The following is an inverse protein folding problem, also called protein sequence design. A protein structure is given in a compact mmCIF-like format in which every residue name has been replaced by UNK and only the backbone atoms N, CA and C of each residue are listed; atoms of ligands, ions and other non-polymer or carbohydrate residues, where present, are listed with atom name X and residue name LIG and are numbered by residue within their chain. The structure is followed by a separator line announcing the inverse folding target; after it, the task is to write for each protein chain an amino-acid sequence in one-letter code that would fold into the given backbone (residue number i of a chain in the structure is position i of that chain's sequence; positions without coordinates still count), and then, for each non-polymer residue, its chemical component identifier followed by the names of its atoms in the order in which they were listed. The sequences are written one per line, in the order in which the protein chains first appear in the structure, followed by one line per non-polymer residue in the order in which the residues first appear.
data_IF_906655265210
#
_entry.id   IF_906655265210
#
_cell.length_a   1.000
_cell.length_b   1.000
_cell.length_c   1.000
_cell.angle_alpha   90.00
_cell.angle_beta   90.00
_cell.angle_gamma   90.00
#
_symmetry.space_group_name_H-M   'P 1'
#
loop_
_entity.id
_entity.type
_entity.pdbx_description
1 polymer ?
#
# COMPACT_ATOMS: atom_id res chain seq x y z
N UNK A 1 -10.22 -6.24 11.80
CA UNK A 1 -10.37 -4.88 11.04
C UNK A 1 -9.95 -4.96 9.43
N UNK A 2 -9.26 -6.05 8.59
CA UNK A 2 -8.30 -6.08 7.73
C UNK A 2 -9.00 -6.66 6.61
N UNK A 3 -9.33 -5.47 5.24
CA UNK A 3 -9.97 -5.53 4.44
C UNK A 3 -9.40 -5.28 3.13
N UNK A 4 -10.03 -6.10 1.93
CA UNK A 4 -8.93 -6.39 0.79
C UNK A 4 -9.69 -5.27 -0.20
N UNK A 5 -9.52 -4.44 -1.05
CA UNK A 5 -10.28 -4.25 -2.39
C UNK A 5 -10.09 -5.16 -3.41
N UNK A 6 -11.24 -5.23 -3.61
CA UNK A 6 -11.14 -6.74 -4.98
C UNK A 6 -11.96 -5.17 -6.15
N UNK A 7 -10.74 -5.33 -7.21
CA UNK A 7 -10.83 -4.24 -7.81
C UNK A 7 -10.21 -3.15 -7.87
N UNK A 8 -10.53 -2.13 -8.75
CA UNK A 8 -9.81 -0.69 -8.27
C UNK A 8 -10.00 0.20 -7.85
N UNK A 9 -9.31 0.96 -6.96
CA UNK A 9 -9.57 1.71 -6.28
C UNK A 9 -8.48 1.61 -4.59
N UNK A 10 -8.02 2.74 -4.40
CA UNK A 10 -7.45 3.04 -2.94
C UNK A 10 -8.27 3.71 -1.72
N UNK A 11 -7.76 3.31 -0.27
CA UNK A 11 -8.11 4.01 0.54
C UNK A 11 -7.14 5.34 0.66
N UNK A 12 -8.12 6.45 1.18
CA UNK A 12 -7.79 7.48 1.45
C UNK A 12 -7.21 7.75 3.01
N UNK A 13 -6.02 8.20 3.17
CA UNK A 13 -5.29 8.28 4.57
C UNK A 13 -4.74 9.46 5.10
N UNK A 14 -4.77 10.48 5.89
CA UNK A 14 -4.22 11.57 6.05
C UNK A 14 -2.83 11.49 7.14
N UNK A 15 -2.11 12.26 6.35
CA UNK A 15 -0.90 12.05 6.53
C UNK A 15 -0.64 13.64 7.92
N UNK A 16 0.41 13.07 8.41
CA UNK A 16 1.04 14.45 9.82
C UNK A 16 0.41 16.03 9.22
N UNK A 17 1.11 16.14 8.15
CA UNK A 17 1.05 17.32 7.36
C UNK A 17 -0.20 17.91 6.83
N UNK A 18 -1.67 17.14 6.74
CA UNK A 18 -2.51 17.31 7.11
C UNK A 18 -2.67 17.21 5.29
N UNK A 19 -1.60 16.49 4.35
CA UNK A 19 -1.93 16.14 3.15
C UNK A 19 -2.65 14.97 2.97
N UNK A 20 -3.29 13.93 1.44
CA UNK A 20 -3.91 12.95 1.69
C UNK A 20 -3.01 11.82 0.81
N UNK A 21 -2.90 10.68 1.21
CA UNK A 21 -2.05 9.46 0.46
C UNK A 21 -2.64 8.53 0.57
N UNK A 22 -2.99 7.87 -0.60
CA UNK A 22 -3.64 6.81 -0.88
C UNK A 22 -3.01 5.40 -0.92
N UNK A 23 -3.67 4.17 -0.63
CA UNK A 23 -3.49 3.22 -0.05
C UNK A 23 -4.24 1.93 -0.59
N UNK A 24 -3.58 0.84 -1.03
CA UNK A 24 -4.19 -0.38 -0.95
C UNK A 24 -4.04 -1.37 0.26
N UNK A 25 -3.55 -1.09 0.91
CA UNK A 25 -3.21 -1.66 2.08
C UNK A 25 -4.14 -1.53 2.97
N UNK A 26 -5.32 -2.45 3.44
CA UNK A 26 -6.01 -2.51 3.99
C UNK A 26 -6.18 -3.03 5.35
N UNK A 27 -4.86 -3.21 6.09
CA UNK A 27 -4.60 -3.27 7.64
C UNK A 27 -4.69 -2.61 8.12
N UNK A 28 -6.24 -2.35 9.06
CA UNK A 28 -6.98 -1.14 9.29
C UNK A 28 -6.84 -1.57 11.08
N UNK A 29 -6.60 -0.47 12.28
CA UNK A 29 -6.81 -0.74 13.49
C UNK A 29 -7.48 0.17 13.98
N UNK A 30 -7.78 0.27 15.36
CA UNK A 30 -8.25 1.18 15.95
C UNK A 30 -7.07 2.14 16.33
N UNK A 31 -7.01 3.27 17.09
CA UNK A 31 -6.28 4.04 17.67
C UNK A 31 -6.95 3.90 19.57
N UNK A 32 -6.23 5.33 20.22
CA UNK A 32 -6.81 4.95 21.14
C UNK A 32 -8.04 5.86 21.55
N UNK A 33 -8.35 6.21 20.25
CA UNK A 33 -9.68 7.38 20.49
C UNK A 33 -10.67 6.71 19.92
N UNK A 34 -10.40 5.23 19.53
CA UNK A 34 -11.81 4.64 18.82
C UNK A 34 -11.34 5.02 17.00
N UNK A 35 -10.93 5.89 16.57
CA UNK A 35 -10.39 6.32 15.13
C UNK A 35 -9.93 5.00 14.44
N UNK A 36 -10.25 4.95 13.02
CA UNK A 36 -9.83 4.16 12.29
C UNK A 36 -9.14 3.97 11.80
N UNK A 37 -7.69 3.42 11.61
CA UNK A 37 -6.27 4.01 11.32
C UNK A 37 -5.68 2.71 10.64
N UNK A 38 -4.51 3.35 9.74
CA UNK A 38 -3.90 2.63 9.08
C UNK A 38 -2.80 1.99 9.88
N UNK A 39 -2.29 0.40 9.54
CA UNK A 39 -0.68 -0.03 10.24
C UNK A 39 0.04 1.15 10.72
N UNK A 40 0.44 2.14 10.42
CA UNK A 40 1.43 3.42 10.64
C UNK A 40 0.45 4.32 11.67
N UNK A 41 -1.09 4.11 11.89
CA UNK A 41 -1.31 5.04 12.61
C UNK A 41 -2.21 6.43 11.97
N UNK A 42 -1.82 5.90 10.82
CA UNK A 42 -2.73 7.29 10.45
C UNK A 42 -4.14 7.00 9.93
N UNK A 43 -5.20 8.26 10.15
CA UNK A 43 -6.28 7.67 9.68
C UNK A 43 -6.81 7.48 8.65
N UNK A 44 -7.90 7.03 8.47
CA UNK A 44 -8.62 6.62 6.85
C UNK A 44 -9.54 7.53 7.09
N UNK A 45 -9.48 7.91 5.52
CA UNK A 45 -10.29 9.53 5.30
C UNK A 45 -11.53 8.68 3.92
N UNK A 46 -13.37 8.64 4.39
CA UNK A 46 -13.27 9.55 5.69
C UNK A 46 -13.01 9.25 7.03
N UNK A 47 -12.81 10.13 8.29
CA UNK A 47 -12.60 9.94 9.64
C UNK A 47 -14.18 9.21 9.71
N UNK A 48 -13.45 7.62 10.67
CA UNK A 48 -14.94 7.49 11.17
C UNK A 48 -14.17 6.79 12.66
N UNK A 49 -15.30 6.98 13.68
CA UNK A 49 -15.08 6.55 15.19
C UNK A 49 -15.92 5.52 15.58
N UNK A 50 -15.52 4.55 16.24
CA UNK A 50 -16.32 3.46 16.84
C UNK A 50 -16.33 4.05 17.93
N UNK A 51 -17.59 3.64 18.62
CA UNK A 51 -18.00 4.21 19.80
C UNK A 51 -17.67 3.03 21.06
N UNK A 52 -16.82 4.00 22.05
CA UNK A 52 -16.16 2.54 23.15
C UNK A 52 -17.53 1.46 23.51
N UNK A 53 -16.66 0.69 23.95
CA UNK A 53 -17.54 -0.67 23.95
C UNK A 53 -18.22 -1.68 23.14
N UNK A 54 -18.16 -1.03 21.50
CA UNK A 54 -18.64 -1.97 20.38
C UNK A 54 -17.70 -3.21 20.70
N UNK A 55 -18.90 -4.31 20.92
CA UNK A 55 -18.55 -5.32 20.16
C UNK A 55 -17.89 -6.17 19.12
N UNK A 56 -18.74 -5.56 17.99
CA UNK A 56 -18.22 -6.09 16.47
C UNK A 56 -18.57 -5.05 15.83
N UNK A 57 -17.41 -4.71 14.97
CA UNK A 57 -17.32 -4.20 13.79
C UNK A 57 -17.15 -4.78 12.40
N UNK A 58 -17.91 -4.62 12.03
CA UNK A 58 -18.81 -4.91 10.30
C UNK A 58 -18.73 -4.24 9.23
N UNK A 59 -17.56 -4.40 7.87
CA UNK A 59 -17.72 -3.63 7.33
C UNK A 59 -18.02 -4.35 5.74
N UNK A 60 -19.20 -3.74 5.28
CA UNK A 60 -19.72 -4.42 4.27
C UNK A 60 -19.02 -4.06 2.81
N UNK A 61 -19.43 -5.18 1.50
CA UNK A 61 -18.87 -4.91 0.37
C UNK A 61 -19.21 -3.36 -0.28
N UNK A 62 -20.11 -2.62 0.06
CA UNK A 62 -20.05 -1.40 -0.52
C UNK A 62 -19.67 -0.20 0.45
N UNK A 63 -18.81 -0.34 1.28
CA UNK A 63 -18.21 0.32 2.16
C UNK A 63 -18.65 0.76 3.53
N UNK A 64 -19.77 0.57 3.72
CA UNK A 64 -21.09 0.58 4.80
C UNK A 64 -19.90 -0.09 6.25
N UNK A 65 -19.85 0.92 7.55
CA UNK A 65 -19.15 0.31 8.34
C UNK A 65 -20.32 0.78 9.57
N UNK A 66 -20.83 -0.90 9.76
CA UNK A 66 -21.74 -1.10 11.49
C UNK A 66 -21.15 -1.46 12.62
N UNK A 67 -21.07 -1.20 13.35
CA UNK A 67 -20.93 -1.38 15.10
C UNK A 67 -21.87 -2.09 15.76
N UNK A 68 -21.64 -3.21 16.67
CA UNK A 68 -22.96 -3.57 17.66
C UNK A 68 -22.44 -3.20 19.00
N UNK A 69 -23.11 -2.77 19.47
CA UNK A 69 -23.14 -2.41 20.89
C UNK A 69 -23.24 -3.36 22.01
N UNK A 70 -23.09 -3.85 23.15
CA UNK A 70 -23.63 -4.72 24.18
C UNK A 70 -24.53 -4.33 24.63
N UNK A 71 -25.61 -5.44 24.75
CA UNK A 71 -27.31 -5.34 24.59
C UNK A 71 -28.47 -4.57 23.75
N UNK A 72 -27.33 -4.34 22.36
CA UNK A 72 -28.41 -3.95 21.29
C UNK A 72 -28.30 -5.06 20.29
N UNK A 73 -30.20 -5.32 19.81
CA UNK A 73 -30.07 -6.40 19.25
C UNK A 73 -29.48 -6.15 17.60
N UNK A 74 -29.70 -4.41 17.11
CA UNK A 74 -29.39 -3.78 15.75
C UNK A 74 -27.85 -3.63 16.00
N UNK A 75 -27.54 -3.83 14.67
CA UNK A 75 -26.27 -3.28 14.26
C UNK A 75 -26.81 -1.68 14.21
N UNK A 76 -25.60 -0.45 14.59
CA UNK A 76 -25.77 0.64 14.25
C UNK A 76 -24.58 1.06 13.59
N UNK A 77 -25.04 1.95 12.19
CA UNK A 77 -24.50 2.25 10.99
C UNK A 77 -23.43 3.78 11.77
N UNK A 78 -21.92 3.47 11.60
CA UNK A 78 -21.21 4.98 12.21
C UNK A 78 -20.76 5.59 10.79
N UNK A 79 -21.07 5.12 9.37
CA UNK A 79 -20.56 5.51 7.90
C UNK A 79 -20.33 4.75 7.17
N UNK A 80 -19.35 5.44 5.99
CA UNK A 80 -18.88 4.33 5.18
C UNK A 80 -17.52 4.97 4.88
N UNK A 81 -16.94 3.71 4.29
CA UNK A 81 -15.67 3.82 3.82
C UNK A 81 -15.45 4.10 1.90
N UNK A 82 -14.68 4.72 1.57
CA UNK A 82 -14.95 5.18 0.35
C UNK A 82 -13.52 5.00 -0.52
N UNK A 83 -13.92 4.53 -1.92
CA UNK A 83 -12.63 4.41 -2.49
C UNK A 83 -12.27 5.55 -3.41
N UNK A 84 -11.27 5.78 -4.17
CA UNK A 84 -10.35 6.89 -4.28
C UNK A 84 -9.83 5.89 -5.71
N UNK A 85 -10.58 6.52 -7.20
CA UNK A 85 -10.14 5.97 -8.39
C UNK A 85 -9.03 7.10 -9.10
N UNK A 86 -8.09 6.82 -10.31
CA UNK A 86 -7.44 7.52 -10.80
C UNK A 86 -7.30 7.19 -11.98
N UNK A 87 -7.50 7.99 -13.22
CA UNK A 87 -7.37 8.02 -14.73
C UNK A 87 -6.24 7.31 -14.72
N UNK A 88 -4.91 7.41 -14.24
CA UNK A 88 -4.11 6.00 -14.22
C UNK A 88 -3.04 6.31 -13.11
N UNK A 89 -3.36 4.76 -12.79
CA UNK A 89 -3.12 4.22 -11.21
C UNK A 89 -1.14 4.35 -11.16
N UNK A 90 -1.15 3.83 -12.51
CA UNK A 90 0.64 4.11 -12.92
C UNK A 90 1.21 5.49 -12.41
N UNK A 91 0.92 6.13 -12.60
CA UNK A 91 1.26 7.63 -12.69
C UNK A 91 1.30 8.16 -11.00
N UNK A 92 1.01 7.41 -10.55
CA UNK A 92 1.11 7.66 -8.61
C UNK A 92 2.49 7.52 -8.47
N UNK A 93 2.98 8.28 -7.43
CA UNK A 93 3.95 8.41 -6.73
C UNK A 93 4.35 7.61 -5.60
N UNK A 94 5.20 6.59 -5.43
CA UNK A 94 5.22 5.54 -4.15
C UNK A 94 6.00 6.60 -3.24
N UNK A 95 5.54 6.79 -2.25
CA UNK A 95 6.18 7.46 -0.96
C UNK A 95 6.99 6.79 0.47
N UNK A 96 6.80 5.93 -0.36
CA UNK A 96 6.78 4.34 0.91
C UNK A 96 5.95 4.36 1.73
N UNK A 97 6.03 2.90 2.76
CA UNK A 97 4.77 2.49 4.08
C UNK A 97 3.36 2.16 3.16
N UNK A 98 3.92 1.25 1.96
CA UNK A 98 2.82 1.46 0.81
C UNK A 98 1.46 2.70 0.38
N UNK A 99 2.12 3.73 0.82
CA UNK A 99 1.29 5.24 0.67
C UNK A 99 2.30 5.60 -0.76
N UNK A 100 0.85 6.09 -1.47
CA UNK A 100 0.82 6.95 -3.11
C UNK A 100 0.67 8.36 -2.96
N UNK A 101 0.61 9.20 -3.44
CA UNK A 101 0.58 10.76 -3.96
C UNK A 101 0.26 10.88 -4.98
N UNK A 102 -0.68 11.55 -5.54
CA UNK A 102 -1.38 11.68 -6.95
C UNK A 102 0.10 12.88 -7.45
N UNK A 103 -0.30 12.72 -8.45
CA UNK A 103 0.75 13.84 -9.76
C UNK A 103 0.01 13.64 -10.86
N UNK A 104 0.28 14.90 -11.64
CA UNK A 104 0.00 15.79 -12.62
C UNK A 104 -0.30 14.14 -14.14
N UNK A 105 0.36 13.13 -13.74
CA UNK A 105 0.19 11.47 -14.43
C UNK A 105 -0.62 10.77 -14.26
N UNK A 106 -1.14 10.89 -13.08
CA UNK A 106 -1.88 9.80 -12.54
C UNK A 106 -3.43 10.40 -12.87
N UNK A 107 -3.94 12.00 -12.66
CA UNK A 107 -5.04 12.89 -12.82
C UNK A 107 -5.08 12.93 -11.26
N UNK A 108 -6.78 13.34 -10.96
CA UNK A 108 -7.18 14.19 -9.43
C UNK A 108 -7.54 12.87 -9.29
N UNK A 109 -7.86 12.39 -7.77
CA UNK A 109 -8.62 11.56 -6.96
C UNK A 109 -9.80 11.45 -7.37
N UNK A 110 -10.95 10.67 -7.63
CA UNK A 110 -11.95 10.71 -8.01
C UNK A 110 -12.82 9.74 -7.06
N UNK A 111 -13.44 10.45 -5.65
CA UNK A 111 -13.67 9.79 -4.79
C UNK A 111 -14.99 9.26 -4.99
N UNK A 112 -15.89 8.07 -4.38
CA UNK A 112 -17.20 7.61 -4.51
C UNK A 112 -17.18 5.58 -4.01
N UNK A 113 -18.23 5.78 -3.47
CA UNK A 113 -18.39 4.40 -2.95
C UNK A 113 -17.99 3.26 -3.65
N UNK A 114 -17.65 2.00 -2.83
CA UNK A 114 -17.06 0.85 -3.19
C UNK A 114 -18.43 0.32 -4.47
N UNK A 115 -18.05 -0.80 -5.45
CA UNK A 115 -18.65 -0.97 -6.04
C UNK A 115 -19.59 -0.40 -7.21
N UNK A 116 -19.47 1.45 -7.08
CA UNK A 116 -19.77 2.15 -7.86
C UNK A 116 -18.90 2.56 -9.02
N UNK A 117 -19.17 2.77 -10.25
CA UNK A 117 -18.47 3.13 -11.58
C UNK A 117 -17.50 2.91 -11.68
N UNK A 118 -17.04 1.46 -11.60
CA UNK A 118 -15.76 1.33 -12.13
C UNK A 118 -14.88 0.24 -10.88
N UNK A 119 -15.29 1.30 -9.54
CA UNK A 119 -14.32 0.87 -8.41
C UNK A 119 -14.75 -0.35 -8.05
N UNK A 120 -13.42 -1.26 -7.10
CA UNK A 120 -13.89 -2.28 -6.31
C UNK A 120 -15.25 -2.31 -5.46
N UNK A 121 -15.01 -3.44 -5.17
CA UNK A 121 -15.69 -3.95 -3.81
C UNK A 121 -14.79 -3.87 -2.73
N UNK A 122 -15.24 -4.21 -1.25
CA UNK A 122 -14.77 -4.20 -0.32
C UNK A 122 -14.63 -5.57 0.81
N UNK A 123 -13.65 -6.26 0.43
CA UNK A 123 -13.67 -7.50 1.54
C UNK A 123 -12.97 -7.76 2.89
N UNK A 124 -14.09 -7.71 3.58
CA UNK A 124 -13.86 -7.64 5.50
C UNK A 124 -12.86 -9.04 5.75
N UNK A 125 -11.98 -9.15 6.48
CA UNK A 125 -11.07 -10.28 6.76
C UNK A 125 -10.64 -10.87 6.07
N UNK A 126 -9.83 -10.36 4.64
CA UNK A 126 -9.07 -10.47 3.84
C UNK A 126 -7.62 -9.54 3.88
N UNK A 127 -6.87 -9.69 3.43
CA UNK A 127 -5.11 -9.01 2.77
C UNK A 127 -5.12 -9.04 1.41
N UNK A 128 -4.91 -8.05 0.79
CA UNK A 128 -4.05 -8.53 -0.55
C UNK A 128 -2.73 -8.67 -0.23
N UNK A 129 -2.31 -9.78 -0.94
CA UNK A 129 -0.96 -10.06 -0.85
C UNK A 129 -0.40 -9.27 -2.12
N UNK A 130 1.08 -9.36 -1.76
CA UNK A 130 1.94 -8.96 -2.46
C UNK A 130 1.86 -9.47 -4.05
N UNK A 131 2.38 -8.82 -4.96
CA UNK A 131 2.28 -9.80 -6.39
C UNK A 131 3.49 -10.21 -6.52
N UNK A 132 4.87 -9.80 -5.77
CA UNK A 132 6.08 -9.76 -5.78
C UNK A 132 6.36 -11.21 -5.35
N UNK A 133 6.89 -12.20 -6.10
CA UNK A 133 7.80 -13.13 -5.56
C UNK A 133 9.37 -13.20 -5.45
N UNK A 134 9.29 -13.40 -4.25
CA UNK A 134 10.89 -13.66 -3.28
C UNK A 134 11.65 -14.33 -4.38
N UNK A 135 11.49 -15.44 -4.87
CA UNK A 135 12.15 -16.05 -5.20
C UNK A 135 12.59 -15.72 -6.32
N UNK A 136 12.27 -15.16 -7.07
CA UNK A 136 12.44 -14.10 -8.58
C UNK A 136 13.18 -13.00 -8.06
N UNK A 137 12.61 -11.97 -7.15
CA UNK A 137 13.82 -11.12 -6.59
C UNK A 137 15.05 -11.38 -6.32
N UNK A 138 14.87 -12.62 -5.36
CA UNK A 138 16.11 -13.50 -4.84
C UNK A 138 17.17 -13.89 -6.14
N UNK A 139 16.65 -14.44 -6.97
CA UNK A 139 17.54 -14.56 -8.54
C UNK A 139 18.62 -13.57 -9.03
N UNK A 140 17.28 -12.51 -8.92
CA UNK A 140 17.74 -10.97 -9.71
C UNK A 140 18.85 -10.28 -8.98
N UNK A 141 19.05 -10.58 -7.71
CA UNK A 141 19.74 -9.88 -6.85
C UNK A 141 20.84 -10.97 -6.89
N UNK A 142 20.56 -12.32 -7.01
CA UNK A 142 22.05 -13.27 -7.01
C UNK A 142 22.82 -13.13 -8.83
N UNK A 143 22.36 -12.64 -9.57
CA UNK A 143 22.23 -12.74 -10.62
C UNK A 143 23.45 -11.08 -11.15
N UNK A 144 22.74 -10.07 -10.17
CA UNK A 144 23.51 -8.35 -10.38
C UNK A 144 24.50 -8.89 -9.39
N UNK A 145 24.60 -9.27 -8.53
CA UNK A 145 26.08 -9.75 -7.45
C UNK A 145 26.87 -10.09 -8.49
N UNK A 146 26.59 -11.81 -9.42
CA UNK A 146 27.55 -12.01 -10.35
C UNK A 146 28.39 -10.85 -11.42
N UNK A 147 26.86 -10.48 -12.20
CA UNK A 147 27.77 -9.19 -12.76
C UNK A 147 28.55 -8.43 -12.33
N UNK A 148 28.60 -7.79 -11.33
CA UNK A 148 29.23 -7.24 -10.09
C UNK A 148 30.41 -7.89 -9.91
N UNK A 149 30.83 -9.08 -9.77
CA UNK A 149 32.12 -9.88 -9.52
C UNK A 149 32.93 -10.05 -10.69
N UNK A 150 32.12 -10.35 -11.74
CA UNK A 150 32.31 -10.71 -13.05
C UNK A 150 32.89 -9.60 -13.40
N UNK A 151 32.18 -8.06 -13.48
CA UNK A 151 33.11 -7.07 -13.80
C UNK A 151 34.13 -6.24 -12.89
N UNK A 152 34.17 -6.66 -11.70
CA UNK A 152 35.16 -6.43 -10.92
C UNK A 152 36.85 -7.01 -11.07
N UNK A 153 36.28 -8.55 -11.51
CA UNK A 153 37.62 -9.44 -11.89
C UNK A 153 38.22 -9.09 -13.12
N UNK A 154 37.15 -8.76 -13.98
CA UNK A 154 37.87 -7.94 -15.37
C UNK A 154 38.68 -7.09 -15.67
N UNK A 155 38.22 -6.28 -14.73
CA UNK A 155 39.09 -4.90 -14.27
C UNK A 155 40.71 -5.68 -13.76
N UNK A 156 40.57 -6.02 -12.90
CA UNK A 156 41.66 -6.58 -12.01
C UNK A 156 42.63 -7.66 -13.25
N UNK A 157 41.97 -8.34 -13.85
CA UNK A 157 42.50 -8.87 -14.91
C UNK A 157 43.22 -7.77 -15.98
N UNK A 158 42.81 -6.78 -16.54
CA UNK A 158 43.21 -6.14 -17.35
C UNK A 158 44.31 -4.95 -17.04
N UNK A 159 44.00 -4.89 -15.29
CA UNK A 159 45.08 -4.01 -14.48
C UNK A 159 46.58 -4.80 -14.69
N UNK A 160 46.50 -6.37 -14.32
CA UNK A 160 47.70 -7.56 -14.34
C UNK A 160 47.95 -7.30 -15.81
N UNK A 161 47.12 -7.65 -16.79
CA UNK A 161 47.82 -7.28 -18.28
C UNK A 161 48.93 -6.26 -18.29
N UNK A 162 48.05 -5.21 -18.39
CA UNK A 162 48.56 -3.65 -18.10
C UNK A 162 49.92 -3.39 -17.26
N UNK A 163 50.13 -3.99 -16.33
CA UNK A 163 51.28 -4.07 -15.76
C UNK A 163 52.03 -5.54 -16.30
N UNK A 164 51.71 -6.36 -16.90
CA UNK A 164 52.68 -7.38 -17.34
C UNK A 164 53.26 -6.85 -18.98
N UNK A 165 52.62 -6.18 -19.57
CA UNK A 165 53.17 -5.39 -20.97
C UNK A 165 54.04 -4.30 -20.50
N UNK A 166 53.73 -3.41 -19.08
CA UNK A 166 54.86 -2.25 -18.75
C UNK A 166 56.08 -3.16 -18.37
N UNK A 167 56.14 -3.87 -17.63
CA UNK A 167 57.23 -4.91 -17.46
C UNK A 167 58.24 -5.36 -18.62
N UNK A 168 57.75 -6.01 -20.06
CA UNK A 168 58.16 -6.56 -20.71
C UNK A 168 58.91 -5.54 -22.01
N UNK A 169 58.56 -4.21 -21.77
CA UNK A 169 59.33 -3.03 -22.54
C UNK A 169 60.02 -1.79 -21.62
N UNK A 170 60.37 -2.26 -20.60
CA UNK A 170 61.68 -1.96 -19.82
C UNK A 170 62.45 -3.09 -20.00
#
# INVERSE_FOLDING_TARGET
LDVAIEGNGFLAVMQNDGTLAYTRNGELKLDGTGRIVNHDGLPIEPSLTVPQGATNITIGSNGQVTVQMPGETNPTEIGSLTLNSFINDNGLRAVGHNLFMPTLASGEPQIGEPGTEGRGTLMQGSLEQSNVDIVEEMVGMISAQRSYEINSKVISTADDMLRAATQMRG
#
